data_IF_468448084490
#
_entry.id   IF_468448084490
#
_cell.length_a   1.000
_cell.length_b   1.000
_cell.length_c   1.000
_cell.angle_alpha   90.00
_cell.angle_beta   90.00
_cell.angle_gamma   90.00
#
_symmetry.space_group_name_H-M   'P 1'
#
loop_
_entity.id
_entity.type
_entity.pdbx_description
1 polymer ?
#
# COMPACT_ATOMS: atom_id res chain seq x y z
N UNK A 1 -24.00 3.23 55.09
CA UNK A 1 -22.53 4.02 55.07
C UNK A 1 -21.61 2.01 55.25
N UNK A 2 -22.00 1.76 54.02
CA UNK A 2 -21.20 0.84 53.95
C UNK A 2 -20.05 0.42 52.76
N UNK A 3 -18.77 -0.07 53.16
CA UNK A 3 -17.43 0.20 52.71
C UNK A 3 -17.90 -0.92 51.56
N UNK A 4 -16.69 -0.15 50.57
CA UNK A 4 -16.79 -1.23 49.08
C UNK A 4 -15.61 -2.52 49.21
N UNK A 5 -16.10 -3.76 48.95
CA UNK A 5 -15.41 -4.51 48.47
C UNK A 5 -15.09 -4.83 47.18
N UNK A 6 -13.62 -4.41 46.89
CA UNK A 6 -13.28 -4.32 45.64
C UNK A 6 -11.48 -5.05 45.15
N UNK A 7 -11.90 -6.47 45.90
CA UNK A 7 -10.51 -6.92 45.30
C UNK A 7 -10.79 -8.37 45.09
N UNK A 8 -10.72 -8.89 43.50
CA UNK A 8 -10.79 -9.99 42.99
C UNK A 8 -10.38 -9.75 41.56
N UNK A 9 -10.09 -9.37 40.68
CA UNK A 9 -9.50 -9.28 39.57
C UNK A 9 -8.78 -10.32 39.26
N UNK A 10 -9.10 -11.59 38.89
CA UNK A 10 -8.31 -12.61 38.65
C UNK A 10 -7.19 -12.24 37.79
N UNK A 11 -5.76 -11.81 37.80
CA UNK A 11 -4.90 -12.31 36.60
C UNK A 11 -5.15 -13.54 35.92
N UNK A 12 -5.57 -13.52 34.48
CA UNK A 12 -5.26 -14.14 33.51
C UNK A 12 -3.54 -14.84 33.30
N UNK A 13 -3.69 -16.06 33.71
CA UNK A 13 -2.26 -16.71 33.46
C UNK A 13 -1.55 -16.31 32.26
N UNK A 14 -0.06 -16.09 31.85
CA UNK A 14 -0.32 -16.04 30.42
C UNK A 14 -0.02 -16.87 29.48
N UNK A 15 -0.32 -17.36 28.45
CA UNK A 15 -0.48 -18.13 27.69
C UNK A 15 1.12 -18.30 27.55
N UNK A 16 1.48 -19.31 27.49
CA UNK A 16 2.85 -20.03 27.55
C UNK A 16 2.86 -20.04 25.59
N UNK A 17 4.29 -19.26 25.67
CA UNK A 17 4.65 -19.64 24.40
C UNK A 17 4.92 -20.95 23.45
N UNK A 18 4.91 -22.19 24.42
CA UNK A 18 4.84 -23.20 23.84
C UNK A 18 3.39 -23.20 22.85
N UNK A 19 2.61 -23.25 23.51
CA UNK A 19 1.23 -23.24 23.28
C UNK A 19 0.80 -22.60 21.97
N UNK A 20 1.60 -21.19 21.65
CA UNK A 20 1.11 -20.63 20.99
C UNK A 20 1.97 -21.36 19.64
N UNK A 21 3.61 -22.02 19.37
CA UNK A 21 4.17 -22.52 18.32
C UNK A 21 3.39 -23.78 17.90
N UNK A 22 2.53 -24.47 18.97
CA UNK A 22 2.13 -25.80 18.62
C UNK A 22 0.40 -25.53 17.91
N UNK A 23 0.21 -24.39 18.43
CA UNK A 23 -0.87 -23.97 17.58
C UNK A 23 -0.60 -23.16 15.86
N UNK A 24 0.80 -22.68 16.15
CA UNK A 24 1.03 -22.39 14.20
C UNK A 24 1.55 -23.05 13.89
N UNK A 25 2.60 -24.15 14.32
CA UNK A 25 2.75 -25.36 13.60
C UNK A 25 1.20 -26.77 13.06
N UNK A 26 0.50 -26.37 13.89
CA UNK A 26 -0.53 -27.30 13.45
C UNK A 26 -1.55 -26.43 12.16
N UNK A 27 -1.42 -25.18 12.69
CA UNK A 27 -2.13 -23.99 11.26
C UNK A 27 -0.98 -23.93 9.93
N UNK A 28 0.30 -24.26 10.30
CA UNK A 28 1.19 -23.82 8.94
C UNK A 28 0.81 -25.56 8.22
N UNK A 29 0.42 -26.86 9.20
CA UNK A 29 0.56 -28.56 8.62
C UNK A 29 -1.23 -28.79 7.77
N UNK A 30 -2.06 -27.85 8.27
CA UNK A 30 -3.11 -27.65 7.47
C UNK A 30 -3.57 -27.04 6.44
N UNK A 31 -2.70 -26.01 5.98
CA UNK A 31 -2.09 -25.40 4.72
C UNK A 31 -1.73 -25.63 3.85
N UNK A 32 -0.44 -26.81 4.33
CA UNK A 32 0.11 -27.19 3.51
C UNK A 32 -0.59 -28.62 2.97
N UNK A 33 -1.51 -29.49 3.82
CA UNK A 33 -2.23 -30.05 2.95
C UNK A 33 -3.52 -30.00 2.16
N UNK A 34 -3.40 -28.86 1.74
CA UNK A 34 -4.18 -28.86 0.41
C UNK A 34 -5.55 -28.48 0.75
N UNK A 35 -6.45 -27.61 1.31
CA UNK A 35 -7.72 -27.43 0.80
C UNK A 35 -8.67 -27.55 -0.43
N UNK A 36 -9.88 -27.62 -0.19
CA UNK A 36 -10.51 -28.27 -1.90
C UNK A 36 -10.65 -27.35 -2.82
N UNK A 37 -10.24 -26.10 -3.21
CA UNK A 37 -9.98 -25.13 -3.64
C UNK A 37 -9.09 -24.62 -4.76
N UNK A 38 -8.32 -26.47 -5.35
CA UNK A 38 -7.63 -26.62 -6.62
C UNK A 38 -8.41 -26.42 -7.76
N UNK A 39 -8.53 -25.55 -8.32
CA UNK A 39 -9.33 -25.64 -9.50
C UNK A 39 -7.59 -25.47 -10.64
N UNK A 40 -7.96 -26.71 -11.45
CA UNK A 40 -6.86 -27.07 -12.86
C UNK A 40 -7.33 -25.44 -13.27
N UNK A 41 -6.66 -25.38 -14.44
CA UNK A 41 -6.88 -24.58 -15.40
C UNK A 41 -5.22 -24.67 -16.10
N UNK A 42 -6.07 -24.83 -17.79
CA UNK A 42 -4.46 -25.77 -18.50
C UNK A 42 -3.54 -24.51 -18.99
N UNK A 43 -2.70 -25.12 -19.15
CA UNK A 43 -1.31 -24.42 -20.03
C UNK A 43 -1.99 -24.11 -21.91
N UNK A 44 -0.98 -22.96 -22.84
CA UNK A 44 -0.73 -22.98 -23.54
C UNK A 44 -0.71 -21.73 -24.69
N UNK A 45 0.40 -21.27 -25.53
CA UNK A 45 1.52 -21.55 -25.97
C UNK A 45 2.34 -20.42 -26.23
N UNK A 46 3.67 -20.30 -26.07
CA UNK A 46 4.95 -19.47 -27.31
C UNK A 46 4.47 -18.42 -27.69
N UNK A 47 5.81 -17.32 -27.65
CA UNK A 47 6.01 -16.42 -28.82
C UNK A 47 7.06 -16.44 -29.87
N UNK A 48 7.07 -16.05 -31.10
CA UNK A 48 8.31 -15.38 -31.15
C UNK A 48 8.01 -14.14 -32.07
N UNK A 49 9.01 -13.49 -32.83
CA UNK A 49 10.94 -13.06 -32.36
C UNK A 49 11.25 -11.41 -33.09
N UNK A 50 12.21 -10.91 -32.73
CA UNK A 50 13.70 -10.02 -33.00
C UNK A 50 13.42 -9.48 -34.40
N UNK A 51 13.11 -8.05 -34.41
CA UNK A 51 14.59 -7.60 -35.78
C UNK A 51 14.79 -6.43 -35.44
N UNK A 52 15.97 -5.87 -34.90
CA UNK A 52 17.24 -5.36 -35.90
C UNK A 52 17.26 -3.69 -36.02
N UNK A 53 18.38 -3.39 -35.34
CA UNK A 53 18.79 -1.71 -35.00
C UNK A 53 19.31 -1.78 -36.69
N UNK A 54 19.46 -0.21 -36.99
CA UNK A 54 20.45 0.31 -37.66
C UNK A 54 21.06 1.70 -36.89
N UNK A 55 22.16 2.18 -37.38
CA UNK A 55 23.66 2.69 -36.60
C UNK A 55 23.69 4.08 -36.89
N UNK A 56 24.37 5.09 -36.01
CA UNK A 56 24.75 6.74 -35.86
C UNK A 56 25.80 6.78 -36.60
N UNK A 57 27.18 7.89 -37.11
CA UNK A 57 26.56 9.29 -36.34
C UNK A 57 26.88 10.73 -37.44
N UNK A 58 28.04 11.36 -36.84
CA UNK A 58 28.54 12.06 -35.77
C UNK A 58 28.52 13.65 -35.95
N UNK A 59 29.20 14.09 -34.91
CA UNK A 59 29.97 15.67 -34.98
C UNK A 59 29.27 16.25 -33.67
N UNK A 60 30.05 16.80 -32.69
CA UNK A 60 31.14 17.96 -32.24
C UNK A 60 30.48 19.13 -31.77
N UNK A 61 30.69 19.71 -31.08
CA UNK A 61 31.49 20.30 -29.97
C UNK A 61 31.29 21.09 -28.00
N UNK A 62 32.31 21.40 -27.53
CA UNK A 62 32.51 21.50 -26.21
C UNK A 62 33.68 22.38 -26.13
N UNK A 63 33.85 23.26 -25.19
CA UNK A 63 33.60 24.29 -24.35
C UNK A 63 33.71 25.60 -24.76
N UNK A 64 34.54 26.84 -23.24
CA UNK A 64 34.07 26.91 -21.94
C UNK A 64 33.66 28.50 -21.75
N UNK A 65 33.71 28.62 -20.56
CA UNK A 65 33.63 28.53 -19.71
C UNK A 65 32.85 29.40 -18.00
N UNK A 66 32.41 28.72 -16.97
CA UNK A 66 32.85 29.68 -15.18
C UNK A 66 31.76 30.46 -14.95
N UNK A 67 31.35 30.26 -14.21
CA UNK A 67 31.30 31.46 -12.67
C UNK A 67 30.91 30.50 -11.28
N UNK A 68 31.89 31.08 -10.48
CA UNK A 68 32.11 30.42 -8.92
C UNK A 68 31.11 31.44 -7.78
N UNK A 69 30.19 30.64 -7.15
CA UNK A 69 29.78 31.77 -5.85
C UNK A 69 29.09 30.86 -4.57
N UNK A 70 30.05 31.55 -4.05
CA UNK A 70 30.23 31.06 -2.28
C UNK A 70 29.01 30.53 -1.63
N UNK A 71 29.35 29.76 -0.76
CA UNK A 71 28.11 29.14 0.80
C UNK A 71 28.57 30.59 1.82
N UNK A 72 27.46 30.70 2.15
CA UNK A 72 28.08 31.15 3.70
C UNK A 72 27.80 29.91 4.67
N UNK A 73 28.74 29.41 5.80
CA UNK A 73 28.34 28.92 6.78
C UNK A 73 27.29 28.76 8.02
N UNK A 74 26.53 27.34 8.43
CA UNK A 74 26.13 27.57 9.78
C UNK A 74 25.85 26.63 10.58
N UNK A 75 26.73 27.12 11.89
CA UNK A 75 27.25 26.49 13.02
C UNK A 75 26.50 25.28 13.35
N UNK A 76 27.04 23.91 13.38
CA UNK A 76 26.53 22.80 14.25
C UNK A 76 25.34 22.62 14.75
N UNK A 77 24.58 22.53 14.93
CA UNK A 77 23.45 22.06 16.11
C UNK A 77 23.33 20.77 16.27
N UNK A 78 24.06 20.17 17.38
CA UNK A 78 23.29 18.61 17.56
C UNK A 78 22.12 17.99 17.40
N UNK A 79 22.45 17.61 16.28
CA UNK A 79 20.96 16.87 15.98
C UNK A 79 20.95 15.51 16.21
N UNK A 80 20.89 14.69 17.06
CA UNK A 80 20.75 13.53 17.58
C UNK A 80 19.77 12.55 16.22
N UNK A 81 20.37 12.93 15.36
CA UNK A 81 20.23 11.96 13.45
C UNK A 81 20.43 11.03 14.02
N UNK A 82 19.83 9.87 14.00
CA UNK A 82 19.56 8.27 13.97
C UNK A 82 20.07 8.23 12.42
N UNK A 83 21.29 8.03 12.70
CA UNK A 83 22.32 8.12 11.03
C UNK A 83 21.42 6.72 10.52
N UNK A 84 20.96 6.60 9.29
CA UNK A 84 20.84 6.00 8.33
C UNK A 84 22.41 5.24 8.66
N UNK A 85 22.11 3.48 8.09
CA UNK A 85 23.52 2.85 8.35
C UNK A 85 24.59 3.25 7.08
N UNK A 86 25.35 3.94 7.08
CA UNK A 86 26.38 4.19 6.38
C UNK A 86 27.67 2.99 5.61
N UNK A 87 27.34 1.56 6.31
CA UNK A 87 28.12 0.64 5.65
C UNK A 87 27.51 -0.43 5.15
N UNK A 88 27.92 -1.43 4.59
CA UNK A 88 26.85 -2.55 3.64
C UNK A 88 27.19 -3.51 5.11
N UNK A 89 28.05 -3.21 6.29
CA UNK A 89 28.21 -4.17 7.55
C UNK A 89 26.53 -4.03 8.05
N UNK A 90 26.57 -2.74 8.35
CA UNK A 90 25.57 -2.10 9.15
C UNK A 90 24.43 -2.40 8.93
N UNK A 91 24.06 -2.63 7.89
CA UNK A 91 23.01 -2.86 7.18
C UNK A 91 22.88 -4.48 7.28
N UNK A 92 23.60 -5.66 6.88
CA UNK A 92 24.08 -6.68 7.00
C UNK A 92 23.51 -6.91 8.21
N UNK A 93 23.85 -6.63 9.62
CA UNK A 93 23.72 -6.33 10.97
C UNK A 93 22.26 -6.30 11.47
N UNK A 94 21.87 -5.18 10.88
CA UNK A 94 20.55 -4.81 11.15
C UNK A 94 19.26 -5.55 10.47
N UNK A 95 19.69 -6.68 9.19
CA UNK A 95 18.79 -7.58 8.91
C UNK A 95 18.91 -8.49 9.64
N UNK A 96 20.15 -9.07 10.05
CA UNK A 96 20.48 -10.69 10.66
C UNK A 96 19.78 -10.04 12.31
N UNK A 97 19.28 -8.81 12.66
CA UNK A 97 18.76 -8.73 13.64
C UNK A 97 17.23 -9.38 13.13
N UNK A 98 16.37 -9.59 12.43
CA UNK A 98 15.15 -9.72 11.79
C UNK A 98 15.68 -10.65 11.86
N UNK A 99 14.86 -12.35 13.03
CA UNK A 99 14.71 -13.56 13.45
C UNK A 99 13.68 -13.92 11.59
N UNK A 100 14.06 -14.99 11.39
CA UNK A 100 12.81 -15.76 10.45
C UNK A 100 12.72 -17.29 10.93
N UNK A 101 11.41 -17.33 11.12
CA UNK A 101 11.18 -18.33 11.71
C UNK A 101 9.72 -19.13 10.67
N UNK A 102 10.26 -19.85 9.88
CA UNK A 102 9.40 -20.68 8.73
C UNK A 102 8.66 -19.59 7.83
N UNK A 103 7.71 -18.83 8.49
CA UNK A 103 6.86 -18.34 7.27
C UNK A 103 6.52 -16.76 8.44
N UNK A 104 7.15 -16.91 9.64
CA UNK A 104 6.88 -16.04 10.35
C UNK A 104 8.51 -14.99 10.18
N UNK A 105 8.76 -13.55 10.65
CA UNK A 105 9.14 -12.67 10.92
C UNK A 105 9.36 -12.03 11.97
N UNK A 106 9.80 -12.27 13.17
CA UNK A 106 10.13 -11.40 14.37
C UNK A 106 10.57 -10.01 14.55
N UNK A 107 10.43 -9.21 14.94
CA UNK A 107 11.09 -8.13 15.25
C UNK A 107 11.60 -8.40 16.34
N UNK A 108 12.32 -8.17 16.93
CA UNK A 108 13.03 -8.23 18.53
C UNK A 108 12.67 -6.66 19.07
N UNK A 109 12.97 -5.76 18.40
CA UNK A 109 12.80 -4.43 19.29
C UNK A 109 11.66 -4.14 19.93
N UNK A 110 10.63 -4.66 19.72
CA UNK A 110 9.32 -4.29 19.83
C UNK A 110 8.64 -5.84 20.16
N UNK A 111 9.17 -6.98 19.96
CA UNK A 111 8.36 -8.26 19.26
C UNK A 111 7.07 -8.31 18.43
N UNK A 112 7.51 -7.55 17.77
CA UNK A 112 6.16 -7.73 16.71
C UNK A 112 6.36 -8.47 15.59
N UNK A 113 5.31 -9.50 15.62
CA UNK A 113 5.04 -10.44 14.28
C UNK A 113 4.59 -10.28 12.74
N UNK A 114 5.22 -11.00 12.14
CA UNK A 114 4.64 -10.95 10.98
C UNK A 114 4.64 -12.25 9.97
N UNK A 115 3.52 -12.39 9.91
CA UNK A 115 2.84 -13.72 9.32
C UNK A 115 2.97 -13.61 7.58
N UNK A 116 4.10 -14.46 6.41
CA UNK A 116 4.24 -14.31 5.34
C UNK A 116 3.16 -15.67 5.04
N UNK A 117 2.66 -15.59 3.77
CA UNK A 117 2.12 -16.49 3.09
C UNK A 117 3.20 -16.63 1.62
N UNK A 118 3.29 -18.03 0.76
CA UNK A 118 3.65 -18.11 -0.03
C UNK A 118 2.91 -18.78 -1.29
N UNK A 119 2.34 -17.61 -2.26
CA UNK A 119 1.79 -18.04 -3.62
C UNK A 119 2.46 -18.13 -4.56
N UNK A 120 2.22 -19.00 -5.46
CA UNK A 120 3.04 -19.05 -6.69
C UNK A 120 4.87 -19.22 -6.37
N UNK A 121 4.96 -18.60 -5.65
CA UNK A 121 6.95 -18.96 -5.13
C UNK A 121 6.88 -17.28 -4.70
N UNK A 122 5.97 -16.67 -4.22
CA UNK A 122 5.96 -15.06 -4.27
C UNK A 122 5.53 -15.22 -2.79
N UNK A 123 6.43 -14.35 -2.04
CA UNK A 123 5.88 -13.86 -0.29
C UNK A 123 4.45 -13.17 -0.47
N UNK A 124 3.70 -13.13 0.24
CA UNK A 124 2.60 -12.59 0.51
C UNK A 124 2.02 -11.95 1.49
N UNK A 125 1.79 -11.40 1.79
CA UNK A 125 0.93 -10.93 3.52
C UNK A 125 -0.67 -10.51 3.56
N UNK A 126 -1.42 -11.03 4.24
CA UNK A 126 -2.74 -10.77 3.87
C UNK A 126 -3.47 -9.53 4.43
N UNK A 127 -2.54 -8.92 4.95
CA UNK A 127 -2.67 -7.81 6.06
C UNK A 127 -3.60 -7.72 7.16
N UNK A 128 -3.31 -6.91 7.99
CA UNK A 128 -4.18 -7.07 9.36
C UNK A 128 -4.20 -6.07 10.22
N UNK A 129 -4.30 -4.85 9.39
CA UNK A 129 -4.57 -3.44 9.64
C UNK A 129 -5.44 -3.44 8.61
N UNK A 130 -6.90 -3.17 9.19
CA UNK A 130 -7.89 -2.31 8.72
C UNK A 130 -8.08 -1.06 8.49
N UNK A 131 -9.13 -0.42 7.36
CA UNK A 131 -9.10 0.45 6.70
C UNK A 131 -10.11 1.21 7.53
N UNK A 132 -10.92 1.06 8.20
CA UNK A 132 -12.10 1.30 9.59
C UNK A 132 -11.68 0.89 10.88
N UNK A 133 -11.52 1.63 12.08
CA UNK A 133 -11.30 0.75 13.56
C UNK A 133 -10.36 1.66 13.47
N UNK A 134 -9.01 1.57 14.91
CA UNK A 134 -8.11 2.28 15.86
C UNK A 134 -7.12 2.94 14.75
N UNK A 135 -7.06 2.21 13.43
CA UNK A 135 -5.74 2.33 12.78
C UNK A 135 -6.50 3.24 11.73
N UNK A 136 -7.62 3.62 11.76
CA UNK A 136 -8.45 4.27 10.47
C UNK A 136 -7.77 6.09 10.51
N UNK A 137 -7.86 6.60 9.24
CA UNK A 137 -7.60 7.84 8.94
C UNK A 137 -8.66 8.73 9.64
N UNK A 138 -8.54 9.92 10.21
CA UNK A 138 -9.13 11.00 11.50
C UNK A 138 -9.40 11.84 10.01
N UNK A 139 -11.07 12.49 10.39
CA UNK A 139 -11.62 13.07 9.72
C UNK A 139 -10.44 14.42 9.48
N UNK A 140 -10.01 15.16 10.15
CA UNK A 140 -8.89 15.77 10.40
C UNK A 140 -7.74 15.94 9.20
N UNK A 141 -7.43 14.22 9.07
CA UNK A 141 -6.28 13.64 8.12
C UNK A 141 -7.24 13.68 6.71
N UNK A 142 -8.27 13.34 6.57
CA UNK A 142 -8.74 13.46 5.06
C UNK A 142 -8.99 14.85 4.76
N UNK A 143 -9.57 15.98 5.88
CA UNK A 143 -9.52 17.07 5.20
C UNK A 143 -8.20 17.92 5.02
N UNK A 144 -6.96 17.76 5.48
CA UNK A 144 -5.44 17.65 5.35
C UNK A 144 -5.18 17.18 3.50
N UNK A 145 -5.96 16.35 3.28
CA UNK A 145 -5.74 15.65 1.89
C UNK A 145 -6.35 15.99 1.08
N UNK A 146 -7.62 17.46 1.72
CA UNK A 146 -8.19 18.10 0.52
C UNK A 146 -9.29 17.02 0.14
N UNK A 147 -9.85 16.81 1.09
CA UNK A 147 -10.63 15.43 0.51
C UNK A 147 -11.96 15.70 1.41
N UNK A 148 -13.57 16.06 1.28
CA UNK A 148 -14.37 16.82 1.56
C UNK A 148 -14.76 15.53 2.39
N UNK A 149 -15.76 15.14 3.05
CA UNK A 149 -16.35 14.42 4.26
C UNK A 149 -17.23 13.33 3.36
N UNK A 150 -18.09 13.83 2.22
CA UNK A 150 -18.35 13.15 1.73
C UNK A 150 -17.66 11.88 0.60
N UNK A 151 -16.63 12.69 0.17
CA UNK A 151 -15.51 11.88 -0.52
C UNK A 151 -14.77 10.80 0.02
N UNK A 152 -14.73 11.58 1.05
CA UNK A 152 -13.79 10.50 2.32
C UNK A 152 -14.76 9.11 2.31
N UNK A 153 -16.10 9.91 2.92
CA UNK A 153 -16.65 8.61 3.34
C UNK A 153 -17.61 7.20 1.99
N UNK A 154 -16.88 7.91 0.52
CA UNK A 154 -17.10 7.12 -0.34
C UNK A 154 -15.92 6.36 -0.66
N UNK A 155 -14.12 7.02 -0.53
CA UNK A 155 -13.27 6.50 -0.60
C UNK A 155 -13.23 5.35 0.39
N UNK A 156 -13.50 5.41 1.76
CA UNK A 156 -13.54 4.91 3.35
C UNK A 156 -14.28 3.31 2.77
N UNK A 157 -15.71 3.94 2.25
CA UNK A 157 -16.04 2.55 2.11
C UNK A 157 -15.59 1.55 1.11
N UNK A 158 -15.28 2.19 -0.21
CA UNK A 158 -14.11 1.50 -1.42
C UNK A 158 -13.62 0.79 -0.52
N UNK A 159 -12.42 1.19 0.12
CA UNK A 159 -11.29 0.61 0.37
C UNK A 159 -11.81 -0.41 1.05
N UNK A 160 -12.49 -0.02 2.54
CA UNK A 160 -13.07 -1.30 3.72
C UNK A 160 -13.57 -2.09 3.02
N UNK A 161 -14.18 -2.18 1.64
CA UNK A 161 -14.81 -3.28 1.32
C UNK A 161 -14.67 -4.12 0.11
N UNK A 162 -14.01 -3.31 -0.77
CA UNK A 162 -13.47 -4.26 -2.19
C UNK A 162 -11.57 -3.63 -1.95
N UNK A 163 -11.12 -2.76 -0.98
CA UNK A 163 -9.85 -2.66 -1.07
C UNK A 163 -8.84 -4.02 -0.01
N UNK A 164 -7.76 -3.75 0.24
CA UNK A 164 -6.56 -4.50 1.14
C UNK A 164 -6.51 -3.76 2.13
N UNK A 165 -6.11 -4.49 3.77
CA UNK A 165 -5.74 -3.82 4.60
C UNK A 165 -4.34 -2.88 4.29
N UNK A 166 -3.73 -2.10 5.15
CA UNK A 166 -2.62 -1.34 4.65
C UNK A 166 -1.24 -1.79 4.78
N UNK A 167 -1.22 -2.67 5.71
CA UNK A 167 -0.14 -3.81 5.67
C UNK A 167 -0.55 -4.70 4.85
N UNK A 168 -1.00 -4.80 3.99
CA UNK A 168 -1.34 -6.37 3.07
C UNK A 168 -0.13 -6.30 1.87
N UNK A 169 0.27 -6.88 1.89
CA UNK A 169 1.55 -6.93 0.16
C UNK A 169 1.48 -8.53 -0.52
N UNK A 170 1.90 -8.06 -1.48
CA UNK A 170 2.21 -9.55 -2.29
C UNK A 170 3.47 -9.28 -3.17
N UNK A 171 3.78 -10.15 -3.70
CA UNK A 171 5.26 -10.68 -4.66
C UNK A 171 4.76 -10.80 -6.34
N UNK A 172 5.58 -9.64 -6.68
CA UNK A 172 4.88 -8.23 -7.78
C UNK A 172 4.70 -7.75 -7.16
N UNK A 173 5.09 -6.57 -6.70
CA UNK A 173 5.69 -5.46 -5.72
C UNK A 173 4.60 -4.74 -5.54
N UNK A 174 3.58 -5.02 -4.75
CA UNK A 174 2.54 -4.77 -4.57
C UNK A 174 2.74 -4.31 -3.19
N UNK A 175 1.95 -3.16 -2.44
CA UNK A 175 1.83 -3.27 -0.92
C UNK A 175 0.63 -1.84 -0.67
N UNK A 176 -0.49 -2.35 0.37
CA UNK A 176 -1.21 -0.99 0.50
C UNK A 176 -2.35 -1.66 0.34
N UNK A 177 -3.17 -0.36 0.60
CA UNK A 177 -4.83 -0.82 0.70
C UNK A 177 -5.40 -1.10 -0.58
N UNK A 178 -4.50 -0.72 -1.78
CA UNK A 178 -5.00 -0.77 -2.95
C UNK A 178 -3.99 -2.01 -3.61
N UNK A 179 -3.15 -2.13 -3.07
CA UNK A 179 -1.94 -2.84 -3.93
C UNK A 179 -0.73 -2.54 -4.97
N UNK A 180 -0.49 -0.67 -4.40
CA UNK A 180 0.67 -0.48 -5.31
C UNK A 180 1.65 -0.84 -5.46
N UNK A 181 1.83 -0.93 -7.17
CA UNK A 181 2.79 -1.16 -7.64
C UNK A 181 3.81 -0.84 -8.52
N UNK A 182 4.89 -0.88 -9.04
CA UNK A 182 5.85 -0.17 -9.40
C UNK A 182 5.79 1.52 -9.01
N UNK A 183 5.31 2.29 -10.14
CA UNK A 183 5.56 3.98 -9.43
C UNK A 183 5.08 4.25 -8.40
N UNK A 184 3.22 3.70 -8.39
CA UNK A 184 2.77 3.60 -7.28
C UNK A 184 3.12 3.23 -6.09
N UNK A 185 3.78 2.12 -5.87
CA UNK A 185 4.39 1.84 -4.58
C UNK A 185 5.38 2.77 -4.09
N UNK A 186 6.36 3.25 -5.27
CA UNK A 186 7.79 4.32 -4.90
C UNK A 186 7.10 5.62 -4.40
N UNK A 187 6.37 6.07 -4.55
CA UNK A 187 5.44 7.16 -5.18
C UNK A 187 4.80 7.17 -3.53
N UNK A 188 3.90 6.08 -2.91
CA UNK A 188 3.93 5.94 -1.53
C UNK A 188 4.88 5.98 -0.68
N UNK A 189 6.02 5.09 -0.81
CA UNK A 189 7.11 5.49 0.04
C UNK A 189 7.39 6.50 -0.16
N UNK A 190 7.42 7.27 -1.04
CA UNK A 190 8.26 8.60 -1.10
C UNK A 190 7.25 10.02 -0.19
N UNK A 191 5.96 9.75 -0.22
CA UNK A 191 5.32 10.53 0.66
C UNK A 191 5.37 10.37 2.03
N UNK A 192 5.17 9.41 2.17
CA UNK A 192 5.73 8.77 3.99
C UNK A 192 6.91 9.41 3.89
N UNK A 193 8.23 8.91 3.56
CA UNK A 193 9.32 9.84 4.05
C UNK A 193 8.99 11.09 3.75
N UNK A 194 8.39 12.24 2.80
CA UNK A 194 8.53 13.67 3.11
C UNK A 194 7.69 13.63 4.53
N UNK A 195 6.71 13.00 5.01
CA UNK A 195 5.59 13.25 5.74
C UNK A 195 6.40 13.01 7.48
N UNK A 196 7.44 11.83 7.20
CA UNK A 196 7.71 11.77 8.64
C UNK A 196 9.14 10.67 8.49
N UNK A 197 10.05 11.38 8.17
CA UNK A 197 10.85 11.25 7.54
C UNK A 197 11.83 10.25 8.46
N UNK A 198 11.92 11.03 9.85
CA UNK A 198 12.67 9.83 11.12
C UNK A 198 11.74 8.54 10.96
N UNK A 199 10.18 8.68 11.08
CA UNK A 199 9.78 7.42 11.19
C UNK A 199 10.19 6.11 10.07
N UNK A 200 10.60 6.51 8.70
CA UNK A 200 10.67 5.86 7.91
C UNK A 200 12.54 5.38 8.00
N UNK A 201 12.82 6.43 8.03
CA UNK A 201 14.56 5.83 8.23
C UNK A 201 14.93 5.06 9.41
N UNK A 202 14.15 5.19 10.07
CA UNK A 202 14.28 4.33 11.99
C UNK A 202 13.50 2.71 11.31
N UNK A 203 12.37 2.59 10.30
CA UNK A 203 11.64 1.31 9.96
C UNK A 203 12.21 0.98 8.96
N UNK A 204 12.79 1.66 7.81
CA UNK A 204 12.98 0.92 6.35
C UNK A 204 14.64 1.28 6.30
N UNK A 205 14.80 2.55 5.83
CA UNK A 205 16.39 3.01 6.28
C UNK A 205 17.61 2.17 6.65
N UNK A 206 17.11 1.83 8.16
CA UNK A 206 18.04 0.77 8.49
C UNK A 206 18.56 -0.47 8.42
N UNK A 207 17.49 -0.67 7.39
CA UNK A 207 17.22 -1.63 6.91
C UNK A 207 18.12 -2.11 5.71
N UNK A 208 18.36 -0.77 4.92
CA UNK A 208 18.80 -0.32 3.68
C UNK A 208 17.81 -0.02 2.68
N UNK A 209 16.53 0.38 3.27
CA UNK A 209 15.75 0.24 1.78
C UNK A 209 15.76 2.01 1.97
N UNK A 210 15.82 3.22 0.97
CA UNK A 210 15.12 3.67 0.68
C UNK A 210 14.75 4.80 -0.68
N UNK A 211 13.91 5.38 -0.62
CA UNK A 211 13.20 6.25 -1.63
C UNK A 211 14.55 7.07 -2.24
N UNK A 212 14.81 7.49 -3.10
CA UNK A 212 16.23 8.23 -3.79
C UNK A 212 15.53 9.58 -4.96
N UNK A 213 15.90 10.81 -5.32
CA UNK A 213 15.18 11.82 -6.26
C UNK A 213 15.42 12.82 -5.58
N UNK A 214 15.87 13.72 -6.43
CA UNK A 214 16.59 15.17 -6.11
C UNK A 214 14.84 15.47 -6.56
N UNK A 215 13.76 15.44 -7.08
CA UNK A 215 12.35 16.06 -7.28
C UNK A 215 11.55 15.08 -6.68
N UNK A 216 10.70 15.80 -5.94
CA UNK A 216 9.21 14.95 -5.82
C UNK A 216 8.65 14.49 -7.14
N UNK A 217 9.23 14.85 -8.25
CA UNK A 217 8.19 14.49 -9.35
C UNK A 217 9.13 12.72 -9.62
N UNK A 218 9.83 12.17 -9.37
CA UNK A 218 10.74 11.46 -10.06
C UNK A 218 11.14 10.68 -8.79
N UNK A 219 10.77 10.10 -7.84
CA UNK A 219 11.00 9.20 -6.76
C UNK A 219 11.75 7.58 -7.37
N UNK A 220 12.68 7.13 -7.03
CA UNK A 220 13.06 5.56 -7.24
C UNK A 220 13.21 5.32 -5.78
N UNK A 221 12.75 3.92 -5.95
CA UNK A 221 13.32 2.80 -4.67
C UNK A 221 14.35 2.53 -5.03
N UNK A 222 15.73 2.33 -4.00
CA UNK A 222 16.68 2.08 -3.85
C UNK A 222 16.92 1.19 -2.58
N UNK A 223 17.74 0.02 -2.61
CA UNK A 223 17.87 -1.35 -1.95
C UNK A 223 19.59 -1.03 -1.15
N UNK A 224 19.98 -1.69 -0.39
CA UNK A 224 21.24 -2.49 -0.73
C UNK A 224 21.66 -3.37 -0.60
N UNK A 225 22.38 -3.86 -1.35
CA UNK A 225 22.81 -5.30 -1.76
C UNK A 225 23.23 -6.01 -0.61
N UNK A 226 23.35 -6.54 0.15
CA UNK A 226 23.80 -7.10 1.47
C UNK A 226 24.87 -8.11 1.23
N UNK A 227 25.34 -8.58 -0.30
CA UNK A 227 26.48 -8.84 -0.57
C UNK A 227 27.48 -7.84 -0.59
N UNK A 228 27.19 -7.40 -1.54
CA UNK A 228 28.12 -6.58 -2.54
C UNK A 228 27.94 -5.17 -1.84
N UNK A 229 27.18 -4.96 -0.80
CA UNK A 229 26.99 -3.44 -0.30
C UNK A 229 26.56 -2.66 -1.01
N UNK A 230 26.38 -2.22 -2.46
CA UNK A 230 26.09 -1.44 -3.24
C UNK A 230 24.52 -1.24 -3.37
N UNK A 231 24.50 0.04 -3.33
CA UNK A 231 22.83 0.57 -3.78
C UNK A 231 22.43 -0.01 -5.28
N UNK A 232 21.55 -0.56 -5.17
CA UNK A 232 20.59 -0.96 -6.23
C UNK A 232 19.23 -0.38 -6.48
N UNK A 233 18.70 -0.42 -7.72
CA UNK A 233 17.60 0.72 -7.97
C UNK A 233 17.00 0.25 -9.35
N UNK A 234 15.74 0.43 -9.07
CA UNK A 234 14.76 -0.23 -9.94
C UNK A 234 14.24 -1.27 -9.75
N UNK A 235 13.93 -2.65 -11.20
CA UNK A 235 14.03 -3.51 -11.00
C UNK A 235 14.52 -4.05 -10.02
N UNK A 236 15.54 -4.08 -10.22
CA UNK A 236 17.14 -4.97 -8.85
C UNK A 236 16.56 -4.75 -7.50
N UNK A 237 16.34 -3.41 -6.86
CA UNK A 237 15.61 -3.42 -5.92
C UNK A 237 14.20 -3.97 -5.49
N UNK A 238 13.39 -3.88 -6.58
CA UNK A 238 11.98 -4.45 -6.35
C UNK A 238 12.44 -6.18 -6.38
N UNK A 239 13.13 -6.78 -6.58
CA UNK A 239 13.56 -8.14 -6.75
C UNK A 239 14.04 -8.49 -5.62
N UNK A 240 15.24 -7.79 -4.85
CA UNK A 240 15.74 -7.44 -3.48
C UNK A 240 14.73 -7.26 -2.72
N UNK A 241 14.09 -6.39 -2.51
CA UNK A 241 12.89 -6.36 -1.68
C UNK A 241 11.72 -7.42 -2.03
N UNK A 242 11.54 -8.17 -2.34
CA UNK A 242 10.73 -9.40 -2.85
C UNK A 242 11.11 -11.18 -2.74
N UNK A 243 12.97 -10.68 -2.66
CA UNK A 243 13.46 -12.23 -2.31
C UNK A 243 13.53 -12.21 -0.86
N UNK A 244 14.23 -11.47 -0.31
CA UNK A 244 14.26 -10.99 0.98
C UNK A 244 12.85 -11.24 1.93
N UNK A 245 12.52 -12.36 2.34
CA UNK A 245 11.43 -12.25 3.61
C UNK A 245 11.41 -10.84 4.65
N UNK A 246 12.88 -10.69 5.17
CA UNK A 246 13.12 -9.50 6.49
C UNK A 246 13.08 -8.16 5.80
N UNK A 247 13.26 -7.78 4.03
CA UNK A 247 12.54 -6.46 3.84
C UNK A 247 11.52 -6.72 3.46
N UNK A 248 10.42 -7.81 3.20
CA UNK A 248 9.14 -8.01 3.02
C UNK A 248 8.51 -8.03 3.87
N UNK A 249 9.09 -8.35 5.07
CA UNK A 249 8.46 -8.22 6.35
C UNK A 249 8.14 -6.77 6.64
N UNK A 250 9.12 -5.98 6.92
CA UNK A 250 9.48 -4.54 7.02
C UNK A 250 8.88 -3.76 6.03
N UNK A 251 8.49 -4.00 5.20
CA UNK A 251 7.56 -3.09 3.99
C UNK A 251 5.81 -3.58 4.73
N UNK A 252 5.40 -4.77 5.00
CA UNK A 252 4.44 -5.27 5.67
C UNK A 252 4.39 -3.90 6.77
N UNK A 253 4.97 -4.41 7.92
CA UNK A 253 5.22 -3.65 8.92
C UNK A 253 4.93 -1.97 8.94
N UNK A 254 5.58 -1.68 8.22
CA UNK A 254 5.39 -0.41 7.85
C UNK A 254 4.44 0.51 7.05
N UNK A 255 3.82 -0.51 6.53
CA UNK A 255 2.22 -0.38 6.31
C UNK A 255 1.19 -0.01 7.42
N UNK A 256 1.87 -0.25 8.76
CA UNK A 256 1.05 -0.07 10.68
C UNK A 256 1.54 1.10 10.89
N UNK A 257 2.49 1.73 10.12
CA UNK A 257 2.63 3.48 10.78
C UNK A 257 1.68 4.57 9.97
N UNK A 258 1.46 5.02 10.63
CA UNK A 258 0.82 6.36 10.67
C UNK A 258 0.76 7.01 9.43
N UNK A 259 1.74 7.78 9.67
CA UNK A 259 2.54 8.17 7.92
C UNK A 259 2.44 7.31 7.01
N UNK A 260 3.05 6.21 7.02
CA UNK A 260 2.76 5.19 6.12
C UNK A 260 1.29 5.23 5.04
N UNK A 261 0.28 4.58 5.96
CA UNK A 261 -1.13 5.06 5.47
C UNK A 261 -1.73 6.75 5.15
N UNK A 262 -1.02 7.32 6.10
CA UNK A 262 -1.60 8.58 5.16
C UNK A 262 -0.75 8.46 3.44
N UNK A 263 0.63 8.51 3.27
CA UNK A 263 0.80 8.13 2.50
C UNK A 263 0.59 7.75 1.02
N UNK A 264 -0.13 6.55 1.31
CA UNK A 264 -0.67 5.30 0.99
C UNK A 264 -2.08 6.45 0.17
N UNK A 265 -2.73 7.11 1.38
CA UNK A 265 -4.11 7.26 0.99
C UNK A 265 -4.17 8.70 0.25
N UNK A 266 -2.96 9.49 -0.05
CA UNK A 266 -2.80 10.75 -0.52
C UNK A 266 -2.34 10.42 -2.05
N UNK A 267 -1.52 8.54 -2.18
CA UNK A 267 -1.47 8.54 -3.35
C UNK A 267 -2.97 8.50 -4.27
N UNK A 268 -3.59 7.85 -4.05
CA UNK A 268 -4.82 7.02 -4.11
C UNK A 268 -5.57 8.90 -4.24
N UNK A 269 -5.84 9.66 -3.92
CA UNK A 269 -6.48 11.04 -3.83
C UNK A 269 -5.93 11.52 -5.01
N UNK A 270 -4.61 12.34 -5.61
CA UNK A 270 -3.51 12.76 -5.80
C UNK A 270 -3.73 11.82 -7.74
N UNK A 271 -4.19 11.02 -7.47
CA UNK A 271 -4.21 10.22 -8.85
C UNK A 271 -5.56 10.30 -9.16
N UNK A 272 -6.84 10.68 -8.31
CA UNK A 272 -7.92 10.79 -8.79
C UNK A 272 -8.78 12.08 -8.47
N UNK A 273 -7.94 12.86 -8.54
CA UNK A 273 -8.34 14.88 -8.72
C UNK A 273 -9.22 15.35 -9.30
N UNK A 274 -9.25 14.76 -10.59
CA UNK A 274 -10.22 14.82 -11.16
C UNK A 274 -11.82 14.72 -10.40
N UNK A 275 -12.30 13.89 -9.48
CA UNK A 275 -12.99 13.60 -8.91
C UNK A 275 -13.82 14.65 -8.07
N UNK A 276 -13.48 15.98 -8.31
CA UNK A 276 -14.16 17.06 -7.79
C UNK A 276 -15.66 17.56 -8.11
N UNK A 277 -16.69 17.58 -7.20
CA UNK A 277 -17.85 18.14 -7.48
C UNK A 277 -18.45 17.52 -5.96
N UNK A 278 -19.79 18.74 -5.92
CA UNK A 278 -21.13 18.41 -4.55
C UNK A 278 -21.97 16.92 -4.41
N UNK A 279 -21.03 16.28 -5.03
CA UNK A 279 -21.39 14.55 -5.45
C UNK A 279 -21.77 14.16 -3.70
N UNK A 280 -22.77 13.20 -3.96
CA UNK A 280 -23.68 12.62 -2.75
C UNK A 280 -21.87 11.32 -2.43
N UNK A 281 -21.79 10.60 -1.39
CA UNK A 281 -20.51 9.79 -0.72
C UNK A 281 -20.97 8.38 -1.52
N UNK A 282 -22.26 8.11 -2.12
CA UNK A 282 -22.45 7.25 -3.58
C UNK A 282 -21.66 7.55 -4.78
N UNK A 283 -22.16 8.58 -5.27
CA UNK A 283 -21.22 9.18 -6.42
C UNK A 283 -20.03 9.04 -6.34
N UNK A 284 -19.36 9.40 -5.45
CA UNK A 284 -17.77 9.10 -4.97
C UNK A 284 -17.60 7.81 -5.03
N UNK A 285 -17.95 6.87 -4.01
CA UNK A 285 -17.72 5.42 -3.80
C UNK A 285 -17.96 4.85 -5.30
N UNK A 286 -18.89 5.08 -6.08
CA UNK A 286 -19.15 4.56 -7.77
C UNK A 286 -17.86 5.17 -8.80
N UNK A 287 -17.47 6.10 -8.29
CA UNK A 287 -15.74 7.43 -9.35
C UNK A 287 -14.89 6.32 -8.37
N UNK A 288 -14.61 6.35 -7.46
CA UNK A 288 -13.68 5.85 -6.91
C UNK A 288 -13.18 4.38 -7.05
N UNK A 289 -14.73 3.50 -6.88
CA UNK A 289 -14.59 1.54 -7.50
C UNK A 289 -14.23 1.68 -8.67
N UNK A 290 -14.81 3.04 -10.23
CA UNK A 290 -14.46 2.76 -11.37
C UNK A 290 -12.90 3.18 -11.74
N UNK A 291 -12.62 4.49 -10.68
CA UNK A 291 -11.22 4.43 -11.02
C UNK A 291 -10.27 3.51 -10.80
N UNK A 292 -10.42 3.27 -9.52
CA UNK A 292 -9.54 1.94 -9.09
C UNK A 292 -9.28 0.60 -9.47
N UNK A 293 -10.52 0.46 -10.28
CA UNK A 293 -10.59 -0.62 -11.22
C UNK A 293 -9.99 -0.47 -12.51
N UNK A 294 -10.76 0.33 -13.48
CA UNK A 294 -10.59 0.43 -14.82
C UNK A 294 -9.86 1.93 -15.27
N UNK A 295 -9.44 2.84 -14.58
CA UNK A 295 -8.68 4.40 -14.21
C UNK A 295 -9.46 5.10 -15.04
N UNK A 296 -8.93 6.19 -15.26
CA UNK A 296 -9.86 7.26 -16.21
C UNK A 296 -11.23 6.52 -17.36
N UNK A 297 -11.03 5.81 -17.83
CA UNK A 297 -11.90 5.15 -18.52
C UNK A 297 -13.09 4.59 -18.33
N UNK A 298 -12.87 4.17 -16.88
CA UNK A 298 -14.38 3.43 -15.75
C UNK A 298 -14.99 5.08 -15.79
N UNK A 299 -14.40 5.89 -15.23
CA UNK A 299 -15.27 7.11 -14.61
C UNK A 299 -15.83 7.99 -15.86
N UNK A 300 -15.22 8.23 -16.64
CA UNK A 300 -15.71 8.65 -18.05
C UNK A 300 -16.89 7.84 -18.15
N UNK A 301 -16.75 6.40 -18.01
CA UNK A 301 -18.01 5.44 -18.73
C UNK A 301 -18.85 5.21 -17.81
N UNK A 302 -19.04 5.97 -16.30
CA UNK A 302 -19.83 6.05 -15.38
C UNK A 302 -20.53 7.22 -15.06
N UNK A 303 -19.59 8.20 -15.71
CA UNK A 303 -20.10 9.79 -15.76
C UNK A 303 -21.17 10.52 -17.02
N UNK A 304 -20.71 9.37 -18.14
CA UNK A 304 -21.60 9.41 -18.84
C UNK A 304 -23.10 8.84 -18.72
N UNK A 305 -22.72 7.64 -17.97
CA UNK A 305 -23.93 7.34 -17.68
C UNK A 305 -25.13 8.41 -16.48
N UNK A 306 -24.37 8.70 -15.66
CA UNK A 306 -24.98 9.67 -14.34
C UNK A 306 -25.38 10.84 -15.28
N UNK A 307 -24.76 11.66 -16.26
CA UNK A 307 -25.53 13.00 -17.10
C UNK A 307 -26.77 12.54 -17.87
N UNK A 308 -26.72 10.70 -17.93
CA UNK A 308 -28.05 10.81 -19.32
C UNK A 308 -29.15 10.37 -17.82
N UNK A 309 -28.89 10.34 -17.05
CA UNK A 309 -29.64 9.77 -15.72
C UNK A 309 -30.12 10.97 -15.25
N UNK A 310 -28.98 12.84 -15.49
CA UNK A 310 -29.28 14.04 -14.55
C UNK A 310 -30.60 13.62 -14.26
N UNK A 311 -31.55 14.66 -13.43
CA UNK A 311 -32.40 15.15 -13.79
C UNK A 311 -33.93 14.57 -12.71
N UNK A 312 -33.68 12.92 -13.12
CA UNK A 312 -34.50 11.95 -13.14
C UNK A 312 -34.42 11.86 -11.57
N UNK A 313 -35.46 11.08 -11.03
CA UNK A 313 -35.84 10.32 -9.67
C UNK A 313 -34.57 9.14 -9.24
N UNK A 314 -34.10 9.55 -8.40
CA UNK A 314 -33.21 8.23 -8.16
C UNK A 314 -31.72 7.77 -9.45
N UNK A 315 -31.82 8.88 -10.30
CA UNK A 315 -30.55 9.42 -11.30
C UNK A 315 -29.46 8.48 -10.80
N UNK A 316 -28.79 8.61 -9.57
CA UNK A 316 -27.43 7.68 -9.45
C UNK A 316 -27.86 6.69 -9.24
N UNK A 317 -28.67 5.94 -8.52
CA UNK A 317 -29.02 4.47 -8.73
C UNK A 317 -29.31 4.22 -10.15
N UNK A 318 -29.81 4.56 -10.72
CA UNK A 318 -29.89 4.07 -12.43
C UNK A 318 -28.84 3.85 -12.97
N UNK A 319 -28.03 5.22 -12.90
CA UNK A 319 -26.54 4.82 -13.37
C UNK A 319 -25.63 3.84 -13.28
N UNK A 320 -25.56 3.89 -11.41
CA UNK A 320 -25.26 2.79 -11.03
C UNK A 320 -25.28 1.21 -11.48
N UNK A 321 -27.01 1.09 -11.23
CA UNK A 321 -27.28 -0.22 -12.30
C UNK A 321 -27.36 -0.51 -13.34
N UNK A 322 -27.06 0.41 -14.32
CA UNK A 322 -26.95 0.08 -15.46
C UNK A 322 -25.47 -0.06 -16.04
N UNK A 323 -24.89 0.43 -15.24
CA UNK A 323 -23.24 0.56 -15.07
C UNK A 323 -22.77 -1.19 -15.20
N UNK A 324 -23.36 -1.40 -13.49
CA UNK A 324 -23.26 -2.94 -12.95
C UNK A 324 -23.62 -3.92 -14.53
N UNK A 325 -24.67 -3.47 -15.05
CA UNK A 325 -25.78 -4.33 -16.14
C UNK A 325 -24.21 -4.25 -17.23
N UNK A 326 -23.57 -3.42 -17.63
CA UNK A 326 -22.98 -3.16 -18.79
C UNK A 326 -21.41 -4.21 -18.12
N UNK A 327 -21.36 -3.59 -17.11
CA UNK A 327 -20.13 -4.68 -16.87
C UNK A 327 -20.78 -6.11 -16.86
N UNK A 328 -21.36 -6.81 -16.00
CA UNK A 328 -21.68 -8.44 -16.50
C UNK A 328 -22.17 -8.81 -17.86
N UNK A 329 -22.60 -7.72 -18.13
CA UNK A 329 -22.83 -8.27 -20.35
C UNK A 329 -21.09 -8.19 -20.96
N UNK A 330 -20.15 -7.57 -20.10
CA UNK A 330 -18.78 -7.63 -20.57
C UNK A 330 -17.56 -8.32 -19.93
N UNK A 331 -18.40 -9.64 -19.29
CA UNK A 331 -17.51 -10.68 -18.69
C UNK A 331 -17.02 -10.47 -17.04
N UNK A 332 -17.59 -9.34 -16.28
CA UNK A 332 -17.00 -8.41 -15.10
C UNK A 332 -17.94 -8.71 -14.19
N UNK A 333 -18.35 -9.95 -13.78
CA UNK A 333 -20.01 -9.87 -12.99
C UNK A 333 -19.59 -10.17 -11.26
N UNK A 334 -18.01 -10.34 -11.11
CA UNK A 334 -17.54 -9.67 -9.45
C UNK A 334 -17.68 -8.22 -9.40
N UNK A 335 -17.26 -7.24 -10.40
CA UNK A 335 -17.25 -6.33 -10.25
C UNK A 335 -18.69 -5.31 -10.35
N UNK A 336 -19.24 -6.19 -11.33
CA UNK A 336 -21.00 -6.02 -11.23
C UNK A 336 -21.74 -6.18 -10.07
N UNK A 337 -21.00 -7.38 -9.26
CA UNK A 337 -21.60 -7.44 -7.83
C UNK A 337 -20.95 -6.02 -6.90
N UNK A 338 -19.97 -5.72 -7.42
CA UNK A 338 -19.13 -4.54 -6.42
C UNK A 338 -20.13 -3.33 -6.58
N UNK A 339 -20.54 -2.84 -7.73
CA UNK A 339 -20.87 -1.78 -8.27
C UNK A 339 -22.42 -2.07 -7.20
N UNK A 340 -23.42 -2.97 -7.59
CA UNK A 340 -24.43 -3.09 -6.45
C UNK A 340 -24.16 -2.94 -5.72
N UNK A 341 -23.94 -3.73 -4.86
CA UNK A 341 -23.60 -3.12 -3.32
C UNK A 341 -22.96 -1.48 -3.00
N UNK A 342 -22.46 -0.97 -3.68
CA UNK A 342 -22.05 0.00 -3.81
C UNK A 342 -23.59 0.71 -4.27
N UNK A 343 -24.07 0.61 -4.73
CA UNK A 343 -25.42 1.00 -5.32
C UNK A 343 -26.63 1.10 -4.06
N UNK A 344 -26.57 0.07 -3.59
CA UNK A 344 -27.58 -0.61 -2.48
C UNK A 344 -27.60 0.07 -0.72
N UNK A 345 -26.26 0.61 -0.84
CA UNK A 345 -25.17 0.44 0.74
C UNK A 345 -26.02 1.69 1.39
N UNK A 346 -26.80 1.47 2.32
CA UNK A 346 -27.22 2.23 3.09
C UNK A 346 -25.97 3.23 3.95
N UNK A 347 -24.71 2.55 4.21
CA UNK A 347 -23.84 3.18 4.69
C UNK A 347 -23.00 4.75 3.78
N UNK A 348 -23.78 4.88 2.56
CA UNK A 348 -23.86 5.99 2.10
C UNK A 348 -24.64 7.04 1.81
N UNK A 349 -25.62 6.46 2.15
CA UNK A 349 -26.74 7.73 2.64
C UNK A 349 -26.26 8.53 2.91
N UNK A 350 -26.26 9.79 2.62
CA UNK A 350 -25.14 10.75 3.56
C UNK A 350 -25.59 11.18 5.27
N UNK A 351 -24.51 11.54 5.57
CA UNK A 351 -24.99 11.26 7.10
C UNK A 351 -25.89 13.03 7.53
N UNK A 352 -27.17 12.75 7.97
CA UNK A 352 -28.24 12.89 8.31
C UNK A 352 -27.12 14.07 9.55
N UNK A 353 -26.75 15.03 9.57
CA UNK A 353 -26.25 15.91 10.52
C UNK A 353 -26.81 15.13 12.05
N UNK A 354 -25.83 14.87 12.75
CA UNK A 354 -26.41 14.78 14.24
C UNK A 354 -24.97 15.60 14.60
#
# INVERSE_FOLDING_TARGET
>A
MSVHDSERKGSRPPVSTEGLEALLDRWVSDLERGGPWSDKSPESPSAPPNHIVPEQPPLFDEPPPATEHSAPASEPRENVQERAPTTADEVRSARARLRVHGMGVLFPEDGAHVLLAREQGQWVHRGTVAVRGPCALSREEWGRLGVSAASAQGLEFVLAWFGAPFDAASAGPCWGVWSFSGDALVNALARWKRLEPATFEARLGTLGIRVVGESPESPALAVVDATTGQWVQGRQALALLSEDPRLFAALVRAGREKGARLGQVACLVEQSLSLTGEDSPRVFALRWHAELRWGRRGVSRFDALLREEAGAAGGTQRAGLRFASALRSSGHPREAGEVRRIVSSPELDGVSAR
#
